data_IF_531769045139
#
_entry.id   IF_531769045139
#
_cell.length_a   1.000
_cell.length_b   1.000
_cell.length_c   1.000
_cell.angle_alpha   90.00
_cell.angle_beta   90.00
_cell.angle_gamma   90.00
#
_symmetry.space_group_name_H-M   'P 1'
#
loop_
_entity.id
_entity.type
_entity.pdbx_description
1 polymer ?
#
# COMPACT_ATOMS: atom_id res chain seq x y z
N UNK A 1 -13.52 3.52 -6.90
CA UNK A 1 -14.05 2.48 -6.07
C UNK A 1 -12.69 1.83 -6.14
N UNK A 2 -12.57 0.96 -5.14
CA UNK A 2 -11.31 0.63 -4.74
C UNK A 2 -11.62 -1.10 -5.19
N UNK A 3 -10.86 -2.38 -6.26
CA UNK A 3 -11.27 -3.17 -6.31
C UNK A 3 -11.23 -4.05 -4.74
N UNK A 4 -12.36 -5.22 -5.01
CA UNK A 4 -12.25 -6.37 -3.65
C UNK A 4 -11.13 -6.54 -2.94
N UNK A 5 -11.26 -6.48 -1.49
CA UNK A 5 -9.95 -7.01 -0.50
C UNK A 5 -8.63 -5.56 -0.55
N UNK A 6 -8.88 -4.77 -1.12
CA UNK A 6 -7.86 -3.37 -0.99
C UNK A 6 -9.02 -2.05 -0.11
N UNK A 7 -8.01 -1.69 0.46
CA UNK A 7 -8.66 -0.73 1.57
C UNK A 7 -7.99 0.30 1.31
N UNK A 8 -8.76 1.87 1.28
CA UNK A 8 -7.58 3.20 1.48
C UNK A 8 -7.00 3.57 3.51
N UNK A 9 -6.26 3.73 3.27
CA UNK A 9 -5.57 4.31 4.74
C UNK A 9 -5.07 5.76 4.13
N UNK A 10 -4.61 6.18 3.64
CA UNK A 10 -4.01 7.58 2.93
C UNK A 10 -4.55 8.54 4.00
N UNK A 11 -5.38 8.47 4.79
CA UNK A 11 -5.76 9.62 5.61
C UNK A 11 -5.48 9.38 6.86
N UNK A 12 -4.37 8.25 7.47
CA UNK A 12 -3.77 8.00 8.42
C UNK A 12 -2.56 9.12 9.09
N UNK A 13 -2.33 9.27 9.94
CA UNK A 13 -1.19 10.16 10.68
C UNK A 13 -0.03 9.35 10.21
N UNK A 14 1.12 10.21 9.70
CA UNK A 14 2.34 9.58 9.54
C UNK A 14 3.19 10.27 10.74
N UNK A 15 3.31 8.73 11.27
CA UNK A 15 4.82 9.26 12.04
C UNK A 15 6.12 9.99 10.95
N UNK A 16 6.98 11.38 11.74
CA UNK A 16 8.05 10.98 11.56
C UNK A 16 8.80 9.98 10.95
N UNK A 17 9.16 8.83 11.87
CA UNK A 17 9.60 7.51 11.70
C UNK A 17 9.35 7.28 10.75
N UNK A 18 8.07 6.79 10.31
CA UNK A 18 7.11 6.40 9.42
C UNK A 18 7.93 6.71 7.44
N UNK A 19 7.73 8.10 7.83
CA UNK A 19 8.38 9.35 6.43
C UNK A 19 10.23 8.92 6.54
N UNK A 20 10.75 9.11 7.35
CA UNK A 20 12.20 8.49 7.30
C UNK A 20 12.59 7.33 6.49
N UNK A 21 12.06 6.39 7.47
CA UNK A 21 12.03 4.72 6.31
C UNK A 21 11.55 4.62 5.22
N UNK A 22 10.74 5.46 5.01
CA UNK A 22 10.04 5.59 3.19
C UNK A 22 11.37 6.24 2.77
N UNK A 23 11.95 7.31 3.18
CA UNK A 23 13.04 8.00 2.22
C UNK A 23 13.82 6.97 2.09
N UNK A 24 14.10 6.47 3.33
CA UNK A 24 15.73 5.92 3.54
C UNK A 24 15.77 4.17 2.47
N UNK A 25 14.84 3.60 2.70
CA UNK A 25 14.44 2.23 2.06
C UNK A 25 14.25 2.09 0.87
N UNK A 26 13.32 3.62 -0.17
CA UNK A 26 12.63 3.20 -1.07
C UNK A 26 13.44 5.04 -2.09
N UNK A 27 14.06 5.72 -1.95
CA UNK A 27 14.98 6.59 -2.20
C UNK A 27 14.04 7.84 -2.64
N UNK A 28 12.78 7.64 -2.27
CA UNK A 28 12.18 9.24 -2.15
C UNK A 28 12.92 10.18 -1.92
N UNK A 29 12.91 11.50 -2.88
CA UNK A 29 12.88 12.64 -2.20
C UNK A 29 12.28 12.60 -1.04
N UNK A 30 13.19 13.95 0.35
CA UNK A 30 12.31 14.55 1.38
C UNK A 30 10.89 14.99 1.43
N UNK A 31 11.03 16.13 0.13
CA UNK A 31 9.51 16.91 -0.23
C UNK A 31 8.47 15.81 -0.34
N UNK A 32 8.83 14.89 -1.41
CA UNK A 32 8.02 14.30 -1.96
C UNK A 32 7.52 12.79 -0.84
N UNK A 33 8.04 12.72 -0.23
CA UNK A 33 7.91 11.55 1.04
C UNK A 33 6.57 11.21 1.42
N UNK A 34 6.24 12.48 2.07
CA UNK A 34 4.55 12.33 2.77
C UNK A 34 3.79 12.06 1.48
N UNK A 35 3.79 12.81 0.80
CA UNK A 35 2.55 12.59 -0.31
C UNK A 35 2.94 11.25 -1.24
N UNK A 36 4.05 11.06 -1.22
CA UNK A 36 4.21 9.29 -1.51
C UNK A 36 3.74 8.54 -1.11
N UNK A 37 4.07 8.67 0.47
CA UNK A 37 3.12 7.51 1.68
C UNK A 37 1.99 7.46 1.58
N UNK A 38 1.52 8.61 1.43
CA UNK A 38 -0.76 9.20 1.29
C UNK A 38 -0.58 7.78 0.23
N UNK A 39 0.22 8.21 -0.77
CA UNK A 39 -0.47 7.58 -2.20
C UNK A 39 -0.19 6.24 -1.98
N UNK A 40 1.03 5.27 -1.56
CA UNK A 40 0.95 3.90 -0.81
C UNK A 40 -0.69 3.90 -0.14
N UNK A 41 -0.96 4.56 0.57
CA UNK A 41 -1.52 3.78 1.62
C UNK A 41 -3.39 4.18 0.88
N UNK A 42 -3.30 5.29 -0.06
CA UNK A 42 -4.26 5.03 -0.51
C UNK A 42 -4.81 3.66 -1.58
N UNK A 43 -3.76 3.10 -1.14
CA UNK A 43 -4.06 1.46 -1.86
C UNK A 43 -3.13 0.69 -1.51
N UNK A 44 -4.00 -0.27 -0.52
CA UNK A 44 -3.34 -1.57 0.34
C UNK A 44 -4.29 -2.31 0.41
N UNK A 45 -3.50 -3.16 0.98
CA UNK A 45 -4.25 -4.92 0.93
C UNK A 45 -3.38 -5.32 2.53
N UNK A 46 -4.47 -5.40 3.66
CA UNK A 46 -4.36 -5.94 4.59
C UNK A 46 -3.57 -7.67 4.67
N UNK A 47 -2.44 -7.69 5.13
CA UNK A 47 -1.82 -8.69 5.67
C UNK A 47 -2.34 -9.29 6.98
N UNK A 48 -2.18 -9.01 7.84
CA UNK A 48 -2.78 -9.18 8.85
C UNK A 48 -2.89 -8.63 10.20
N UNK A 49 -2.82 -9.01 11.25
CA UNK A 49 -2.75 -8.27 12.71
C UNK A 49 -2.17 -8.58 13.71
N UNK A 50 -1.13 -8.13 14.43
CA UNK A 50 -0.37 -8.71 15.57
C UNK A 50 -1.38 -8.58 16.85
N UNK A 51 -1.76 -9.70 17.47
CA UNK A 51 -2.55 -9.98 18.47
C UNK A 51 -2.24 -9.01 19.95
N UNK A 52 -0.55 -8.98 19.69
CA UNK A 52 -0.32 -8.75 21.46
C UNK A 52 -0.72 -7.25 21.55
N UNK A 53 -0.23 -6.27 20.37
CA UNK A 53 -0.42 -4.78 20.62
C UNK A 53 -0.98 -3.95 19.50
N UNK A 54 -2.00 -5.43 18.54
CA UNK A 54 -2.86 -4.50 17.53
C UNK A 54 -2.37 -3.92 16.16
N UNK A 55 -1.24 -4.05 16.20
CA UNK A 55 -0.58 -2.73 15.28
C UNK A 55 -1.19 -3.86 13.71
N UNK A 56 -1.59 -3.42 12.83
CA UNK A 56 -1.92 -3.99 11.53
C UNK A 56 -0.77 -4.10 10.54
N UNK A 57 -0.51 -4.71 9.55
CA UNK A 57 0.41 -4.82 8.33
C UNK A 57 -0.75 -4.82 7.22
N UNK A 58 -0.45 -3.30 6.79
CA UNK A 58 -0.43 -3.15 5.10
C UNK A 58 0.23 -3.24 3.62
N UNK A 59 0.10 -4.14 3.24
CA UNK A 59 0.90 -4.64 1.94
C UNK A 59 0.73 -3.11 0.81
N UNK A 60 1.65 -2.15 0.22
CA UNK A 60 1.22 -1.02 -0.92
C UNK A 60 2.16 -1.30 -1.62
N UNK A 61 2.41 -0.68 -2.98
CA UNK A 61 3.02 -0.55 -3.78
C UNK A 61 3.68 1.02 -4.36
N UNK A 62 5.04 0.92 -4.08
CA UNK A 62 6.07 2.07 -4.76
C UNK A 62 6.38 2.44 -5.98
N UNK A 63 6.64 2.16 -6.58
CA UNK A 63 7.24 2.57 -7.54
C UNK A 63 8.12 1.07 -7.95
N UNK A 64 6.83 -0.11 -8.28
CA UNK A 64 7.14 -1.53 -8.16
C UNK A 64 7.46 -1.86 -7.21
N UNK A 65 7.84 -1.71 -6.51
CA UNK A 65 8.28 -2.15 -5.05
C UNK A 65 7.96 -2.22 -4.18
N UNK A 66 8.23 -3.39 -3.27
CA UNK A 66 6.91 -3.80 -2.11
C UNK A 66 7.12 -3.22 -1.08
N UNK A 67 6.05 -1.88 -0.13
CA UNK A 67 5.82 -1.16 0.81
C UNK A 67 5.05 -2.22 1.93
N UNK A 68 5.38 -2.36 3.28
CA UNK A 68 4.48 -2.88 3.94
C UNK A 68 4.59 -1.64 5.09
N UNK A 69 3.75 -1.06 4.99
CA UNK A 69 3.41 -0.29 6.32
C UNK A 69 2.39 -0.80 7.83
N UNK A 70 3.21 -0.48 8.71
CA UNK A 70 2.89 -0.92 10.10
C UNK A 70 1.69 0.17 11.01
N UNK A 71 0.41 -0.07 10.88
CA UNK A 71 -0.41 1.37 11.53
C UNK A 71 -0.72 0.54 12.57
N UNK A 72 -0.96 1.30 13.73
CA UNK A 72 -1.65 1.36 14.90
C UNK A 72 -2.35 2.92 15.52
N UNK A 73 -3.27 2.40 15.76
CA UNK A 73 -4.18 3.29 16.48
C UNK A 73 -3.73 4.56 15.16
N UNK A 74 -4.94 4.50 14.11
CA UNK A 74 -4.83 5.73 13.48
C UNK A 74 -3.71 6.15 12.85
N UNK A 75 -2.38 5.68 13.01
CA UNK A 75 -1.30 5.78 12.54
C UNK A 75 -0.21 4.98 11.92
N UNK A 76 0.45 5.63 11.03
CA UNK A 76 1.55 4.93 10.09
C UNK A 76 2.52 4.82 11.32
N UNK A 77 3.15 4.05 12.26
CA UNK A 77 3.93 3.94 12.84
C UNK A 77 5.98 3.47 12.18
N UNK A 78 5.36 2.67 11.05
CA UNK A 78 6.97 2.74 10.24
C UNK A 78 6.44 1.66 8.96
N UNK A 79 7.20 2.18 7.66
CA UNK A 79 7.54 0.67 7.08
C UNK A 79 8.55 0.38 6.50
N UNK A 80 8.16 -0.64 6.00
CA UNK A 80 9.08 -2.04 5.77
C UNK A 80 9.53 -2.48 4.44
N UNK A 81 10.63 -3.16 3.76
CA UNK A 81 10.78 -3.91 2.54
C UNK A 81 10.02 -5.00 3.01
N UNK A 82 9.57 -5.87 1.73
CA UNK A 82 9.16 -7.25 1.56
C UNK A 82 10.24 -8.11 2.73
N UNK A 83 11.48 -8.04 2.39
CA UNK A 83 12.17 -8.68 2.84
C UNK A 83 13.03 -8.25 4.45
N UNK A 84 12.32 -7.14 5.08
CA UNK A 84 12.10 -6.27 6.23
C UNK A 84 11.24 -7.83 6.80
N UNK A 85 9.84 -7.84 6.36
CA UNK A 85 8.76 -8.13 7.07
C UNK A 85 8.64 -9.23 6.90
N UNK A 86 9.08 -10.05 5.57
CA UNK A 86 8.68 -11.70 5.60
C UNK A 86 8.56 -12.31 6.72
N UNK A 87 10.53 -12.42 7.86
CA UNK A 87 10.64 -12.82 8.40
C UNK A 87 9.23 -12.66 9.80
N UNK A 88 8.67 -11.43 9.61
CA UNK A 88 7.70 -11.01 10.83
C UNK A 88 6.03 -11.47 10.33
N UNK A 89 6.28 -12.36 9.53
CA UNK A 89 4.69 -12.66 8.85
C UNK A 89 4.06 -13.63 10.22
N UNK A 90 4.77 -14.33 10.86
CA UNK A 90 4.33 -14.78 12.02
C UNK A 90 3.79 -14.41 12.98
N UNK A 91 4.18 -13.27 13.15
CA UNK A 91 3.22 -11.81 14.33
C UNK A 91 2.47 -11.31 14.03
N UNK A 92 2.26 -11.74 12.65
CA UNK A 92 0.59 -10.89 11.78
C UNK A 92 -0.37 -11.96 11.98
N UNK A 93 -0.21 -12.86 12.32
CA UNK A 93 -0.85 -14.13 12.11
C UNK A 93 -1.27 -15.12 10.74
N UNK A 94 0.18 -14.73 9.99
CA UNK A 94 0.95 -15.80 8.93
C UNK A 94 1.96 -16.62 9.12
N UNK A 95 1.96 -17.89 8.18
CA UNK A 95 2.82 -18.65 8.55
C UNK A 95 3.60 -18.55 7.15
N UNK A 96 2.92 -17.82 6.12
CA UNK A 96 3.66 -18.01 4.65
C UNK A 96 3.17 -17.05 4.20
N UNK A 97 4.17 -16.52 3.27
CA UNK A 97 3.60 -15.84 2.32
C UNK A 97 2.42 -15.93 1.39
N UNK A 98 1.71 -14.74 0.90
CA UNK A 98 0.12 -14.82 0.50
C UNK A 98 0.27 -15.48 -1.10
N UNK A 99 -0.31 -16.67 -0.69
CA UNK A 99 -0.71 -17.71 -2.20
C UNK A 99 -1.28 -16.58 -3.81
N UNK A 100 -0.68 -16.88 -4.84
CA UNK A 100 -0.76 -16.24 -6.02
C UNK A 100 0.07 -14.76 -5.76
N UNK A 101 0.99 -14.52 -4.97
CA UNK A 101 1.83 -13.26 -5.04
C UNK A 101 2.06 -12.14 -6.46
N UNK A 102 2.14 -13.27 -7.25
CA UNK A 102 2.52 -11.95 -8.34
C UNK A 102 0.78 -11.56 -8.66
N UNK A 103 -0.27 -12.14 -9.08
CA UNK A 103 -1.35 -11.89 -9.32
C UNK A 103 -2.13 -10.71 -7.84
N UNK A 104 -1.31 -11.07 -6.87
CA UNK A 104 -1.79 -9.84 -5.52
C UNK A 104 -1.05 -8.56 -6.49
N UNK A 105 0.28 -8.80 -6.29
CA UNK A 105 0.90 -6.91 -6.71
C UNK A 105 0.33 -6.92 -8.28
N UNK A 106 -0.08 -7.89 -9.25
CA UNK A 106 -0.38 -6.91 -10.73
C UNK A 106 -1.67 -6.21 -10.16
N UNK A 107 -2.40 -6.79 -9.09
CA UNK A 107 -3.86 -6.29 -8.50
C UNK A 107 -3.64 -4.82 -8.17
N UNK A 108 -2.65 -4.47 -7.56
CA UNK A 108 -1.91 -3.57 -6.58
C UNK A 108 -1.71 -2.22 -7.46
N UNK A 109 -0.96 -2.40 -8.87
CA UNK A 109 -0.31 -2.02 -9.63
C UNK A 109 -1.28 -1.74 -10.72
N UNK A 110 -2.14 -2.16 -10.83
CA UNK A 110 -3.71 -2.09 -11.85
C UNK A 110 -4.20 -0.30 -11.89
N UNK A 111 -4.12 0.29 -12.86
CA UNK A 111 -4.65 1.38 -12.61
C UNK A 111 -6.32 1.98 -12.18
N UNK A 112 -6.74 2.34 -11.08
CA UNK A 112 -8.11 2.77 -10.86
C UNK A 112 -8.93 2.89 -12.11
N UNK A 113 -8.85 1.87 -13.08
CA UNK A 113 -10.17 2.49 -14.20
C UNK A 113 -11.49 2.84 -13.74
N UNK A 114 -11.35 4.57 -13.74
CA UNK A 114 -12.85 5.11 -13.59
C UNK A 114 -13.63 4.64 -14.33
N UNK A 115 -15.08 4.02 -14.45
CA UNK A 115 -15.92 3.59 -15.10
C UNK A 115 -16.97 4.82 -15.61
N UNK A 116 -16.21 5.83 -16.02
CA UNK A 116 -16.81 7.09 -17.00
C UNK A 116 -16.19 8.13 -17.83
N UNK A 117 -15.45 6.97 -18.67
CA UNK A 117 -15.47 8.12 -19.85
C UNK A 117 -16.35 6.93 -21.07
N UNK A 118 -18.00 7.81 -21.78
CA UNK A 118 -17.97 6.93 -22.86
C UNK A 118 -16.97 6.79 -23.95
N UNK A 119 -17.18 6.13 -24.36
CA UNK A 119 -16.46 5.24 -26.12
C UNK A 119 -16.96 7.12 -26.60
N UNK A 120 -15.60 8.19 -26.97
CA UNK A 120 -16.29 9.60 -28.30
C UNK A 120 -16.73 8.80 -29.39
N UNK A 121 -17.45 8.94 -28.90
CA UNK A 121 -18.53 8.62 -30.58
C UNK A 121 -18.19 9.60 -31.60
N UNK A 122 -17.97 8.66 -32.89
CA UNK A 122 -16.76 9.84 -33.83
C UNK A 122 -18.01 10.48 -34.57
N UNK A 123 -18.07 11.74 -33.88
CA UNK A 123 -18.80 12.97 -35.08
C UNK A 123 -19.16 12.63 -36.24
N UNK A 124 -19.97 12.56 -36.69
CA UNK A 124 -20.42 12.07 -38.12
C UNK A 124 -20.36 13.73 -38.75
N UNK A 125 -19.32 13.81 -39.84
CA UNK A 125 -18.54 14.56 -40.57
C UNK A 125 -20.27 14.45 -41.89
N UNK A 126 -20.76 16.21 -41.86
CA UNK A 126 -21.31 16.42 -42.44
C UNK A 126 -22.38 17.95 -42.41
#
# INVERSE_FOLDING_TARGET
MLPPGQRDYSSVRLSRHAVERFIERFGVEPEQAEEGLQRVLGRTRRLGRNPANGAIALLGLHQSRVVVAIIQESTCLTVLTWNQFEPRLGEFGRSKTPRKWGRLLSRLATPLTNPTEPPDDPKPKS
#
